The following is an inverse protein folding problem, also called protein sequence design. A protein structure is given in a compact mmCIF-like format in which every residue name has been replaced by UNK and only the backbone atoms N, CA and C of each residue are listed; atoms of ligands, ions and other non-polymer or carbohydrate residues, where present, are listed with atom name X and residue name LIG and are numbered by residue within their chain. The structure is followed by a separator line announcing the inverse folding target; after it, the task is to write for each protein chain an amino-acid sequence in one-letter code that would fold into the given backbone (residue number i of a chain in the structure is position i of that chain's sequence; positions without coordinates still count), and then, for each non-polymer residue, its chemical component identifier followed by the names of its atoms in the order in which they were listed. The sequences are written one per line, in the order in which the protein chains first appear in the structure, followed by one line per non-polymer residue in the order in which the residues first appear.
data_IF_532739470530
#
_entry.id   IF_532739470530
#
_cell.length_a   1.000
_cell.length_b   1.000
_cell.length_c   1.000
_cell.angle_alpha   90.00
_cell.angle_beta   90.00
_cell.angle_gamma   90.00
#
_symmetry.space_group_name_H-M   'P 1'
#
loop_
_entity.id
_entity.type
_entity.pdbx_description
1 polymer ?
#
# COMPACT_ATOMS: atom_id res chain seq x y z
N UNK A 1 -0.19 -17.95 -6.28
CA UNK A 1 -1.47 -17.26 -5.10
C UNK A 1 -1.26 -16.06 -4.41
N UNK A 2 -2.15 -15.46 -4.64
CA UNK A 2 -1.85 -13.95 -3.48
C UNK A 2 -1.68 -14.23 -1.95
N UNK A 3 -0.70 -14.04 -1.20
CA UNK A 3 -0.44 -14.34 0.00
C UNK A 3 -1.07 -12.89 0.78
N UNK A 4 -2.03 -13.16 1.94
CA UNK A 4 -2.44 -12.23 2.48
C UNK A 4 -1.24 -12.42 3.37
N UNK A 5 -0.87 -11.17 3.67
CA UNK A 5 0.29 -10.23 4.68
C UNK A 5 -0.48 -9.99 6.16
N UNK A 6 -0.30 -10.70 7.00
CA UNK A 6 -0.84 -10.24 8.49
C UNK A 6 -0.05 -8.76 9.07
N UNK A 7 0.74 -8.15 8.06
CA UNK A 7 1.49 -7.53 8.73
C UNK A 7 1.29 -6.09 7.86
N UNK A 8 0.51 -4.73 7.93
CA UNK A 8 0.57 -3.82 7.61
C UNK A 8 1.43 -3.66 6.58
N UNK A 9 1.11 -3.14 5.30
CA UNK A 9 1.87 -2.86 4.32
C UNK A 9 2.81 -1.46 5.00
N UNK A 10 4.31 -1.33 4.99
CA UNK A 10 5.33 -0.49 4.76
C UNK A 10 4.63 1.26 4.71
N UNK A 11 4.77 2.34 5.53
CA UNK A 11 4.00 3.36 4.82
C UNK A 11 5.06 3.82 3.88
N UNK A 12 4.07 4.96 2.73
CA UNK A 12 4.79 5.21 1.47
C UNK A 12 6.40 6.12 1.66
N UNK A 13 6.55 6.63 2.87
CA UNK A 13 7.79 7.33 2.73
C UNK A 13 8.79 5.74 3.18
N UNK A 14 8.77 4.96 3.38
CA UNK A 14 9.15 3.30 4.06
C UNK A 14 9.71 2.62 2.49
N UNK A 15 8.57 2.88 1.56
CA UNK A 15 8.75 2.46 0.28
C UNK A 15 9.60 2.95 -0.27
N UNK A 16 10.98 1.48 -0.02
CA UNK A 16 12.27 1.52 -0.98
C UNK A 16 11.92 1.36 -3.01
N UNK A 17 12.26 2.47 -3.56
CA UNK A 17 12.18 2.20 -5.10
C UNK A 17 13.38 1.91 -5.49
N UNK A 18 13.77 1.14 -6.31
CA UNK A 18 15.33 0.72 -7.15
C UNK A 18 15.81 2.10 -7.79
N UNK A 19 15.36 2.99 -7.53
CA UNK A 19 16.36 4.36 -7.81
C UNK A 19 16.16 5.44 -6.21
N UNK A 20 16.93 6.00 -6.00
CA UNK A 20 17.32 6.98 -4.55
C UNK A 20 16.02 8.15 -4.65
N UNK A 21 15.12 7.44 -5.03
CA UNK A 21 13.91 8.34 -4.90
C UNK A 21 13.11 8.09 -3.46
N UNK A 22 12.24 8.68 -3.05
CA UNK A 22 11.14 8.26 -2.07
C UNK A 22 9.34 8.38 -2.78
N UNK A 23 8.82 7.74 -2.72
CA UNK A 23 7.45 8.01 -2.62
C UNK A 23 6.86 9.60 -2.36
N UNK A 24 6.17 10.14 -3.15
CA UNK A 24 5.88 11.53 -2.56
C UNK A 24 4.57 11.20 -1.98
N UNK A 25 3.74 11.10 -0.54
CA UNK A 25 2.50 11.26 -0.34
C UNK A 25 1.62 12.52 -0.83
N UNK A 26 2.36 13.19 -1.75
CA UNK A 26 0.96 14.15 -3.08
C UNK A 26 0.88 13.63 -3.93
N UNK A 27 1.43 11.92 -3.79
CA UNK A 27 1.32 11.33 -5.58
C UNK A 27 0.07 10.54 -5.50
N UNK A 28 -0.86 10.69 -6.31
CA UNK A 28 -2.59 10.51 -6.46
C UNK A 28 -2.76 9.24 -6.38
N UNK A 29 -1.70 8.04 -6.52
CA UNK A 29 -1.86 7.10 -6.13
C UNK A 29 -1.61 6.53 -4.90
N UNK A 30 -0.77 6.87 -4.18
CA UNK A 30 -0.83 7.03 -2.27
C UNK A 30 -1.84 7.77 -1.86
N UNK A 31 -2.35 8.63 -2.58
CA UNK A 31 -3.89 8.87 -2.01
C UNK A 31 -5.24 8.38 -2.01
N UNK A 32 -5.17 7.68 -3.50
CA UNK A 32 -5.83 6.89 -3.44
C UNK A 32 -6.18 5.52 -2.99
N UNK A 33 -4.82 5.14 -2.57
CA UNK A 33 -4.75 3.84 -1.78
C UNK A 33 -4.88 3.66 -0.19
N UNK A 34 -4.74 5.17 -0.12
CA UNK A 34 -5.46 5.59 1.61
C UNK A 34 -6.94 5.62 1.60
N UNK A 35 -7.60 5.72 0.44
CA UNK A 35 -9.13 5.84 0.51
C UNK A 35 -9.74 4.82 0.56
N UNK A 36 -9.47 3.79 -0.18
CA UNK A 36 -9.44 2.27 -0.27
C UNK A 36 -9.62 1.22 1.10
N UNK A 37 -11.01 0.85 1.34
CA UNK A 37 -11.04 0.21 2.74
C UNK A 37 -10.33 -1.33 2.20
N UNK A 38 -9.00 -1.36 2.16
CA UNK A 38 -8.40 -2.49 1.72
C UNK A 38 -8.82 -4.25 3.12
N UNK A 39 -8.80 -3.66 3.88
CA UNK A 39 -9.02 -4.75 5.19
C UNK A 39 -10.80 -5.60 4.80
N UNK A 40 -11.44 -4.56 4.39
CA UNK A 40 -12.75 -4.94 3.59
C UNK A 40 -13.17 -6.04 2.47
N UNK A 41 -11.84 -5.57 1.58
CA UNK A 41 -11.93 -6.41 0.51
C UNK A 41 -11.16 -7.49 0.58
N UNK A 42 -10.17 -7.80 1.20
CA UNK A 42 -8.94 -8.84 1.39
C UNK A 42 -9.68 -9.72 2.36
N UNK A 43 -10.98 -9.73 3.55
CA UNK A 43 -11.48 -10.34 3.96
C UNK A 43 -12.48 -11.20 3.16
N UNK A 44 -12.84 -10.63 2.04
CA UNK A 44 -13.79 -11.25 0.84
C UNK A 44 -13.26 -12.10 0.07
N UNK A 45 -11.74 -12.18 -0.06
CA UNK A 45 -11.03 -13.13 -1.40
C UNK A 45 -10.44 -13.80 -0.15
N UNK A 46 -10.29 -14.48 0.91
CA UNK A 46 -10.40 -15.27 2.16
C UNK A 46 -11.04 -16.15 2.43
#
# INVERSE_FOLDING_TARGET
MYRKEEQPSPAPENFELPFEGKLSLSNRWVIMAELIPWDDFEKKIC
#
